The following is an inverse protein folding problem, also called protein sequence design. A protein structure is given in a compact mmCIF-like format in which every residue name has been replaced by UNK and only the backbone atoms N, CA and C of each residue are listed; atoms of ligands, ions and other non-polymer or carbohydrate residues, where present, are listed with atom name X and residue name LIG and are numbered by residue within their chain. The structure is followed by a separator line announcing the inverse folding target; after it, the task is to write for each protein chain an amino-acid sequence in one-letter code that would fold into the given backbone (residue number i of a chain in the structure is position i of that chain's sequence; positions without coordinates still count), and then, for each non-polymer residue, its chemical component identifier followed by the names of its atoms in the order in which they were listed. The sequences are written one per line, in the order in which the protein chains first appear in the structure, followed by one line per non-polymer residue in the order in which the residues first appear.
data_IF_306984213266
#
_entry.id   IF_306984213266
#
_cell.length_a   1.000
_cell.length_b   1.000
_cell.length_c   1.000
_cell.angle_alpha   90.00
_cell.angle_beta   90.00
_cell.angle_gamma   90.00
#
_symmetry.space_group_name_H-M   'P 1'
#
loop_
_entity.id
_entity.type
_entity.pdbx_description
1 polymer ?
#
# COMPACT_ATOMS: atom_id res chain seq x y z
N UNK A 1 -25.90 20.61 -80.54
CA UNK A 1 -26.06 21.44 -79.15
C UNK A 1 -25.41 20.40 -78.04
N UNK A 2 -24.20 20.56 -77.44
CA UNK A 2 -23.56 20.08 -77.04
C UNK A 2 -23.99 20.41 -75.41
N UNK A 3 -24.66 19.89 -74.25
CA UNK A 3 -24.68 19.98 -73.41
C UNK A 3 -24.46 20.12 -72.08
N UNK A 4 -23.29 20.77 -71.05
CA UNK A 4 -22.68 20.76 -70.80
C UNK A 4 -23.06 20.46 -68.92
N UNK A 5 -23.13 19.12 -68.56
CA UNK A 5 -23.87 18.93 -67.44
C UNK A 5 -22.68 19.40 -66.16
N UNK A 6 -22.74 20.67 -65.49
CA UNK A 6 -21.30 21.33 -64.78
C UNK A 6 -22.43 19.81 -63.41
N UNK A 7 -20.85 19.13 -63.04
CA UNK A 7 -21.37 18.09 -61.89
C UNK A 7 -21.03 19.71 -60.70
N UNK A 8 -21.99 19.87 -59.84
CA UNK A 8 -21.58 20.58 -58.67
C UNK A 8 -20.96 19.32 -57.47
N UNK A 9 -20.15 19.92 -57.27
CA UNK A 9 -18.82 19.16 -56.35
C UNK A 9 -19.86 20.40 -54.53
N UNK A 10 -20.33 18.78 -53.93
CA UNK A 10 -21.01 18.98 -53.13
C UNK A 10 -19.90 19.91 -52.30
N UNK A 11 -19.94 20.58 -51.48
CA UNK A 11 -18.94 21.27 -50.64
C UNK A 11 -19.28 20.47 -49.32
N UNK A 12 -18.49 19.83 -48.76
CA UNK A 12 -18.56 19.38 -47.61
C UNK A 12 -18.62 20.74 -46.37
N UNK A 13 -19.90 20.64 -45.81
CA UNK A 13 -20.24 21.53 -45.00
C UNK A 13 -18.40 21.83 -43.91
N UNK A 14 -18.20 22.89 -44.05
CA UNK A 14 -16.96 23.21 -43.39
C UNK A 14 -17.08 23.21 -41.79
N UNK A 15 -18.47 23.32 -41.12
CA UNK A 15 -18.98 23.24 -40.10
C UNK A 15 -18.44 21.63 -39.94
N UNK A 16 -19.40 20.62 -40.61
CA UNK A 16 -18.65 19.41 -39.89
C UNK A 16 -17.53 19.23 -39.76
N UNK A 17 -16.34 19.58 -40.79
CA UNK A 17 -14.76 19.39 -40.40
C UNK A 17 -14.45 19.99 -39.64
N UNK A 18 -15.09 21.17 -39.04
CA UNK A 18 -14.83 22.00 -37.75
C UNK A 18 -15.19 20.98 -36.88
N UNK A 19 -16.43 20.79 -36.63
CA UNK A 19 -16.71 19.77 -35.57
C UNK A 19 -15.85 18.63 -34.91
N UNK A 20 -15.81 18.16 -36.51
CA UNK A 20 -14.73 17.27 -36.75
C UNK A 20 -13.09 16.88 -35.70
N UNK A 21 -12.59 18.25 -36.06
CA UNK A 21 -11.84 18.60 -35.75
C UNK A 21 -11.61 19.18 -34.70
N UNK A 22 -12.66 19.90 -33.77
CA UNK A 22 -12.26 20.07 -32.67
C UNK A 22 -13.18 18.86 -31.78
N UNK A 23 -13.31 17.97 -32.34
CA UNK A 23 -13.43 16.27 -31.30
C UNK A 23 -12.15 15.43 -31.52
N UNK A 24 -11.80 15.83 -32.11
CA UNK A 24 -10.04 15.11 -32.58
C UNK A 24 -9.55 15.84 -31.49
N UNK A 25 -9.13 17.61 -31.36
CA UNK A 25 -8.58 18.15 -30.38
C UNK A 25 -9.04 17.78 -28.87
N UNK A 26 -9.87 17.99 -28.71
CA UNK A 26 -10.44 17.90 -27.39
C UNK A 26 -9.92 16.11 -27.24
N UNK A 27 -9.87 14.91 -27.85
CA UNK A 27 -9.48 13.64 -27.69
C UNK A 27 -7.95 13.68 -27.56
N UNK A 28 -7.09 14.58 -28.28
CA UNK A 28 -5.89 14.80 -28.16
C UNK A 28 -5.35 15.39 -27.12
N UNK A 29 -6.17 16.21 -26.50
CA UNK A 29 -5.69 16.81 -25.11
C UNK A 29 -6.09 16.39 -23.92
N UNK A 30 -7.06 15.48 -24.21
CA UNK A 30 -7.44 14.48 -23.25
C UNK A 30 -6.50 13.39 -22.95
N UNK A 31 -5.98 12.79 -24.06
CA UNK A 31 -5.28 11.61 -24.27
C UNK A 31 -3.61 12.12 -23.50
N UNK A 32 -3.22 13.56 -24.08
CA UNK A 32 -1.80 13.62 -23.35
C UNK A 32 -1.87 14.24 -21.91
N UNK A 33 -3.19 14.70 -21.49
CA UNK A 33 -3.14 14.59 -20.14
C UNK A 33 -3.09 13.26 -19.08
N UNK A 34 -3.93 12.49 -19.87
CA UNK A 34 -4.10 11.48 -19.55
C UNK A 34 -2.46 10.62 -19.10
N UNK A 35 -1.89 10.83 -20.53
CA UNK A 35 -0.44 10.21 -20.61
C UNK A 35 0.64 11.05 -19.61
N UNK A 36 0.44 12.34 -19.36
CA UNK A 36 1.62 13.09 -18.24
C UNK A 36 1.20 12.70 -16.71
N UNK A 37 -0.19 12.02 -16.72
CA UNK A 37 -0.73 11.85 -15.08
C UNK A 37 0.00 10.41 -14.72
N UNK A 38 -0.23 9.65 -15.71
CA UNK A 38 0.17 8.39 -15.57
C UNK A 38 1.58 8.46 -15.30
N UNK A 39 2.34 9.29 -16.65
CA UNK A 39 4.41 8.84 -16.82
C UNK A 39 4.42 9.27 -15.23
N UNK A 40 4.04 10.81 -14.40
CA UNK A 40 4.60 11.11 -13.41
C UNK A 40 4.30 10.34 -11.86
N UNK A 41 3.58 9.16 -12.31
CA UNK A 41 3.76 8.11 -11.16
C UNK A 41 4.34 7.26 -11.84
N UNK A 42 4.33 6.83 -12.86
CA UNK A 42 5.12 5.42 -13.47
C UNK A 42 7.07 5.71 -13.34
N UNK A 43 7.23 7.15 -13.81
CA UNK A 43 8.50 7.34 -13.66
C UNK A 43 9.01 8.08 -11.56
N UNK A 44 7.82 7.97 -10.85
CA UNK A 44 8.43 8.36 -9.63
C UNK A 44 9.37 7.60 -9.08
N UNK A 45 10.63 8.21 -8.32
CA UNK A 45 11.19 7.53 -7.16
C UNK A 45 10.63 6.12 -6.86
N UNK A 46 9.68 6.40 -6.63
CA UNK A 46 8.66 5.18 -5.57
C UNK A 46 8.35 4.19 -6.31
N UNK A 47 7.61 4.02 -7.56
CA UNK A 47 7.62 3.60 -8.47
C UNK A 47 8.90 2.79 -8.93
N UNK A 48 10.21 3.49 -8.94
CA UNK A 48 11.47 2.82 -9.17
C UNK A 48 12.45 2.19 -8.29
N UNK A 49 11.55 1.98 -6.72
CA UNK A 49 12.41 1.69 -5.81
C UNK A 49 12.84 0.38 -6.15
N UNK A 50 13.74 0.00 -5.68
CA UNK A 50 13.68 -1.85 -5.33
C UNK A 50 13.18 -2.27 -4.66
N UNK A 51 12.94 -1.75 -3.26
CA UNK A 51 12.92 -2.33 -1.97
C UNK A 51 11.47 -1.26 -1.62
N UNK A 52 10.41 -1.56 -1.17
CA UNK A 52 9.61 -0.80 -0.51
C UNK A 52 8.77 -1.28 0.91
N UNK A 53 9.22 -0.66 1.78
CA UNK A 53 8.08 -1.49 3.22
C UNK A 53 6.69 -0.74 3.29
N UNK A 54 6.15 -0.93 4.28
CA UNK A 54 4.84 -0.47 4.45
C UNK A 54 4.30 -1.05 5.56
N UNK A 55 4.70 -0.20 6.69
CA UNK A 55 4.09 -0.62 7.80
C UNK A 55 2.31 -0.33 8.57
N UNK A 56 1.53 -1.00 8.50
CA UNK A 56 0.50 -0.79 8.93
C UNK A 56 -0.16 -1.31 10.31
N UNK A 57 -0.52 -0.40 10.95
CA UNK A 57 -1.04 -0.84 12.69
C UNK A 57 -2.44 -0.97 12.58
N UNK A 58 -2.77 -2.28 13.03
CA UNK A 58 -4.44 -2.32 13.13
C UNK A 58 -4.28 -1.97 14.43
N UNK A 59 -5.01 -1.00 14.51
CA UNK A 59 -5.59 -0.91 16.33
C UNK A 59 -7.25 -1.63 16.34
N UNK A 60 -7.18 -2.92 16.26
CA UNK A 60 -8.43 -3.49 16.49
C UNK A 60 -8.57 -3.89 18.09
N UNK A 61 -9.22 -3.51 18.80
CA UNK A 61 -9.21 -3.26 20.62
C UNK A 61 -8.69 -5.58 20.75
N UNK A 62 -8.89 -6.41 19.80
CA UNK A 62 -9.02 -7.48 20.15
C UNK A 62 -7.99 -8.03 19.98
N UNK A 63 -7.45 -7.90 18.99
CA UNK A 63 -5.96 -8.24 18.59
C UNK A 63 -5.20 -6.81 17.87
N UNK A 64 -4.65 -6.19 18.91
CA UNK A 64 -3.77 -5.31 18.07
C UNK A 64 -2.67 -5.97 17.23
N UNK A 65 -2.38 -5.51 16.29
CA UNK A 65 -1.18 -5.91 15.38
C UNK A 65 -0.27 -5.11 14.13
N UNK A 66 1.08 -5.49 14.19
CA UNK A 66 1.68 -4.47 13.70
C UNK A 66 1.71 -5.46 12.08
N UNK A 67 1.47 -4.66 10.84
CA UNK A 67 1.86 -5.63 9.82
C UNK A 67 2.80 -4.54 8.69
N UNK A 68 3.77 -5.22 8.36
CA UNK A 68 4.97 -5.12 7.86
C UNK A 68 4.62 -5.55 6.39
N UNK A 69 4.01 -5.01 5.38
CA UNK A 69 3.87 -5.62 3.77
C UNK A 69 5.16 -4.95 3.69
N UNK A 70 6.45 -5.63 2.88
CA UNK A 70 7.61 -5.77 2.18
C UNK A 70 7.39 -6.15 1.02
N UNK A 71 7.73 -5.32 -0.24
CA UNK A 71 7.82 -5.44 -1.65
C UNK A 71 9.34 -5.77 -1.92
N UNK A 72 9.63 -6.27 -2.56
CA UNK A 72 11.20 -6.30 -3.73
C UNK A 72 10.73 -6.51 -4.96
N UNK A 73 11.24 -5.72 -5.99
CA UNK A 73 10.99 -6.08 -6.84
C UNK A 73 11.73 -7.24 -7.78
N UNK A 74 10.63 -8.38 -8.03
CA UNK A 74 11.33 -9.50 -8.62
C UNK A 74 11.48 -10.65 -7.91
N UNK A 75 11.56 -10.25 -6.34
CA UNK A 75 11.17 -11.49 -5.14
C UNK A 75 9.98 -11.66 -4.80
N UNK A 76 8.66 -10.81 -4.70
CA UNK A 76 7.30 -10.95 -4.25
C UNK A 76 7.10 -10.10 -2.96
N UNK A 77 6.28 -10.29 -2.42
CA UNK A 77 5.65 -9.70 -1.84
C UNK A 77 5.56 -10.66 -0.05
N UNK A 78 6.27 -10.03 0.87
CA UNK A 78 5.90 -10.65 2.21
C UNK A 78 5.26 -9.74 2.97
N UNK A 79 4.72 -10.43 3.78
CA UNK A 79 3.21 -10.19 4.78
C UNK A 79 3.90 -10.43 6.28
N UNK A 80 4.88 -9.56 6.61
CA UNK A 80 5.20 -10.05 8.32
C UNK A 80 3.77 -9.38 9.33
N UNK A 81 3.70 -10.30 10.36
CA UNK A 81 2.58 -10.25 11.30
C UNK A 81 3.05 -10.15 12.52
N UNK A 82 3.24 -8.71 13.56
CA UNK A 82 3.99 -8.57 14.39
C UNK A 82 2.81 -7.97 15.68
N UNK A 83 2.29 -9.63 16.35
CA UNK A 83 1.64 -8.80 17.83
C UNK A 83 1.72 -7.50 18.45
N UNK A 84 1.29 -6.78 18.90
CA UNK A 84 1.75 -5.72 19.49
C UNK A 84 2.64 -5.25 20.55
N UNK A 85 2.11 -6.49 21.40
CA UNK A 85 2.87 -6.80 22.45
C UNK A 85 4.12 -7.29 22.22
N UNK A 86 4.84 -7.74 21.31
CA UNK A 86 5.86 -8.65 20.96
C UNK A 86 6.92 -8.04 21.43
N UNK A 87 7.80 -8.55 22.00
CA UNK A 87 9.19 -8.11 23.30
C UNK A 87 10.27 -9.09 21.88
N UNK A 88 11.23 -7.72 21.39
CA UNK A 88 12.09 -7.90 20.26
C UNK A 88 13.44 -8.59 21.07
N UNK A 89 13.36 -9.33 21.05
CA UNK A 89 14.75 -10.26 21.30
C UNK A 89 16.36 -9.62 20.31
N UNK A 90 17.46 -9.93 20.64
CA UNK A 90 17.44 -9.39 22.36
C UNK A 90 17.79 -7.22 22.79
N UNK A 91 16.85 -6.91 21.64
CA UNK A 91 16.63 -5.05 22.15
C UNK A 91 16.27 -4.68 23.34
N UNK A 92 15.34 -5.92 23.96
CA UNK A 92 14.24 -5.55 25.26
C UNK A 92 13.47 -4.57 25.01
N UNK A 93 12.48 -4.16 24.00
CA UNK A 93 11.90 -3.14 23.98
C UNK A 93 10.67 -3.76 23.41
N UNK A 94 9.50 -3.06 23.35
CA UNK A 94 8.05 -4.09 23.04
C UNK A 94 7.94 -2.49 22.23
N UNK A 95 7.28 -2.97 20.93
CA UNK A 95 6.78 -2.16 19.77
C UNK A 95 5.91 -1.43 20.08
N UNK A 96 5.34 -0.96 21.57
CA UNK A 96 3.58 -0.70 22.14
C UNK A 96 4.87 1.45 22.59
N UNK A 97 4.02 2.09 22.37
CA UNK A 97 4.18 3.49 23.24
C UNK A 97 5.52 4.03 22.39
N UNK A 98 5.76 3.31 20.80
CA UNK A 98 6.58 4.34 20.20
C UNK A 98 6.11 5.06 18.96
N UNK A 99 6.46 5.71 18.59
CA UNK A 99 5.97 6.47 16.90
C UNK A 99 6.12 5.72 16.11
N UNK A 100 5.41 4.96 14.69
CA UNK A 100 5.70 4.02 14.05
C UNK A 100 7.11 4.37 13.05
N UNK A 101 7.28 5.47 12.99
CA UNK A 101 8.40 5.59 12.18
C UNK A 101 9.63 5.22 12.84
N UNK A 102 9.70 5.22 14.21
CA UNK A 102 10.70 4.75 15.67
C UNK A 102 11.14 2.96 15.26
N UNK A 103 9.11 2.42 15.70
CA UNK A 103 8.80 1.29 15.49
C UNK A 103 9.38 0.55 14.21
N UNK A 104 9.40 1.12 12.73
CA UNK A 104 10.38 0.95 11.93
C UNK A 104 11.86 0.81 11.87
N UNK A 105 12.22 1.77 12.40
CA UNK A 105 13.65 1.89 12.97
C UNK A 105 14.58 0.28 14.01
N UNK A 106 13.30 -0.30 14.55
CA UNK A 106 13.54 -0.98 15.44
C UNK A 106 13.62 -2.42 14.56
N UNK A 107 12.42 -2.54 14.26
CA UNK A 107 12.20 -3.89 13.05
C UNK A 107 13.14 -3.60 12.52
N UNK A 108 13.73 -2.65 11.41
CA UNK A 108 14.94 -2.78 10.62
C UNK A 108 16.13 -3.61 11.46
N UNK A 109 16.62 -2.65 12.60
CA UNK A 109 17.70 -2.97 13.29
C UNK A 109 17.57 -4.53 13.74
N UNK A 110 16.53 -4.95 14.24
CA UNK A 110 15.83 -6.50 14.71
C UNK A 110 15.73 -7.49 13.53
N UNK A 111 15.70 -7.20 12.51
CA UNK A 111 15.77 -8.40 11.50
C UNK A 111 16.85 -8.04 9.99
N UNK A 112 17.35 -6.84 10.68
CA UNK A 112 18.85 -6.83 9.43
C UNK A 112 18.02 -6.31 8.31
N UNK A 113 17.51 -5.42 8.49
CA UNK A 113 16.76 -5.35 7.46
C UNK A 113 16.39 -3.75 6.64
N UNK A 114 16.65 -3.50 5.36
CA UNK A 114 16.32 -1.79 4.96
C UNK A 114 15.63 -1.91 3.37
N UNK A 115 14.98 -0.83 3.10
CA UNK A 115 14.29 -0.23 2.40
C UNK A 115 14.23 1.18 1.63
N UNK A 116 14.55 1.46 0.40
CA UNK A 116 14.51 2.23 0.05
C UNK A 116 13.91 3.38 0.02
N UNK A 117 12.12 2.73 0.32
CA UNK A 117 11.29 3.89 0.27
C UNK A 117 10.61 3.21 1.42
N UNK A 118 9.59 3.94 2.44
CA UNK A 118 9.34 3.57 3.73
C UNK A 118 7.74 4.61 4.05
N UNK A 119 6.28 3.76 3.85
CA UNK A 119 5.62 4.25 4.35
C UNK A 119 5.05 3.63 5.78
N UNK A 120 3.90 4.44 6.38
CA UNK A 120 3.04 3.65 7.56
C UNK A 120 1.88 4.52 7.81
N UNK A 121 0.99 3.81 8.32
CA UNK A 121 -0.40 4.57 8.61
C UNK A 121 -1.00 3.52 10.14
N UNK A 122 -1.96 3.91 10.81
CA UNK A 122 -2.96 3.57 11.55
C UNK A 122 -3.95 3.12 10.77
N UNK A 123 -4.58 1.80 11.01
CA UNK A 123 -6.18 1.84 10.57
C UNK A 123 -6.98 0.98 11.73
N UNK A 124 -8.26 0.82 11.97
CA UNK A 124 -9.19 0.09 12.25
C UNK A 124 -10.21 -0.71 11.24
N UNK A 125 -10.77 -1.74 11.81
CA UNK A 125 -11.46 -2.21 11.06
C UNK A 125 -12.89 -1.47 9.97
N UNK A 126 -12.91 0.11 10.51
CA UNK A 126 -13.83 0.76 9.44
C UNK A 126 -13.47 1.68 8.64
N UNK A 127 -11.94 1.88 9.01
CA UNK A 127 -10.57 2.34 8.28
C UNK A 127 -10.50 1.17 7.03
N UNK A 128 -10.54 -0.23 7.18
CA UNK A 128 -10.03 -1.15 6.12
C UNK A 128 -11.40 -0.97 5.49
N UNK A 129 -12.79 -1.09 5.81
CA UNK A 129 -13.96 -1.07 5.09
C UNK A 129 -13.91 0.03 4.20
N UNK A 130 -13.48 0.93 5.01
CA UNK A 130 -14.10 2.50 4.03
C UNK A 130 -12.94 2.44 2.77
N UNK A 131 -11.66 1.77 3.07
CA UNK A 131 -10.61 2.11 2.03
C UNK A 131 -10.92 1.55 0.96
N UNK A 132 -11.43 0.15 1.15
CA UNK A 132 -11.62 -1.01 0.35
C UNK A 132 -13.20 -0.35 -0.73
N UNK A 133 -13.92 -0.17 0.14
CA UNK A 133 -15.09 0.26 -0.59
C UNK A 133 -15.08 1.71 -1.21
N UNK A 134 -13.55 2.75 -1.03
CA UNK A 134 -12.81 3.32 -2.08
C UNK A 134 -12.29 2.61 -3.43
N UNK A 135 -12.00 1.50 -3.70
CA UNK A 135 -11.51 0.74 -4.35
C UNK A 135 -12.81 -0.32 -4.93
N UNK A 136 -13.92 -0.03 -4.42
CA UNK A 136 -14.78 -0.48 -5.24
C UNK A 136 -15.25 -2.27 -4.48
N UNK A 137 -14.81 -2.79 -3.72
CA UNK A 137 -15.08 -3.61 -2.80
C UNK A 137 -15.12 -3.48 -1.69
N UNK A 138 -15.82 -4.51 -0.74
CA UNK A 138 -15.69 -4.77 0.52
C UNK A 138 -14.69 -5.37 1.29
N UNK A 139 -13.60 -5.34 2.43
CA UNK A 139 -13.28 -6.34 3.40
C UNK A 139 -13.23 -5.83 4.54
N UNK A 140 -13.36 -7.28 5.48
CA UNK A 140 -13.63 -7.19 6.95
C UNK A 140 -12.31 -7.31 7.63
N UNK A 141 -11.13 -7.64 6.97
CA UNK A 141 -9.91 -7.73 7.72
C UNK A 141 -8.45 -7.34 6.65
N UNK A 142 -7.25 -6.78 7.35
CA UNK A 142 -6.22 -6.26 6.82
C UNK A 142 -5.84 -7.53 5.75
N UNK A 143 -6.17 -8.92 5.88
CA UNK A 143 -5.68 -10.11 5.33
C UNK A 143 -6.57 -9.86 4.06
N UNK A 144 -8.18 -9.55 4.12
CA UNK A 144 -8.90 -9.46 3.21
C UNK A 144 -8.39 -8.52 2.08
N UNK A 145 -8.38 -7.24 2.48
CA UNK A 145 -8.22 -6.39 2.01
C UNK A 145 -6.71 -6.45 0.95
N UNK A 146 -5.25 -7.08 1.55
CA UNK A 146 -4.56 -7.24 0.71
C UNK A 146 -4.69 -8.53 -0.30
N UNK A 147 -5.24 -9.42 0.37
CA UNK A 147 -5.88 -10.13 -1.06
C UNK A 147 -6.62 -9.99 -2.30
N UNK A 148 -7.80 -9.00 -1.56
CA UNK A 148 -8.83 -8.49 -2.78
C UNK A 148 -7.93 -7.35 -3.53
N UNK A 149 -6.86 -7.07 -2.96
CA UNK A 149 -5.93 -5.90 -3.87
C UNK A 149 -4.94 -6.29 -4.32
N UNK A 150 -4.62 -7.87 -4.25
CA UNK A 150 -3.13 -8.28 -5.16
C UNK A 150 -4.00 -9.23 -6.35
N UNK A 151 -5.74 -8.98 -6.18
CA UNK A 151 -6.12 -9.61 -7.11
C UNK A 151 -6.80 -9.06 -8.08
N UNK A 152 -7.26 -7.37 -7.42
CA UNK A 152 -7.88 -6.77 -8.19
C UNK A 152 -6.79 -5.75 -9.14
N UNK A 153 -5.59 -6.04 -8.21
CA UNK A 153 -4.44 -5.06 -9.02
C UNK A 153 -4.83 -3.52 -9.18
N UNK A 154 -4.17 -2.92 -9.61
CA UNK A 154 -4.19 -1.44 -10.47
C UNK A 154 -4.17 -1.64 -11.23
N UNK A 155 -5.30 -0.74 -11.31
CA UNK A 155 -6.26 -0.18 -12.82
C UNK A 155 -6.06 0.94 -13.37
N UNK A 156 -6.64 1.10 -15.07
CA UNK A 156 -5.95 2.86 -15.62
C UNK A 156 -6.93 3.31 -14.62
N UNK A 157 -8.07 3.65 -14.37
CA UNK A 157 -9.02 4.50 -13.56
C UNK A 157 -8.58 4.80 -11.93
N UNK A 158 -7.52 4.02 -11.45
CA UNK A 158 -7.29 4.67 -10.56
C UNK A 158 -6.22 5.32 -10.38
N UNK A 159 -5.74 5.82 -11.48
CA UNK A 159 -4.58 6.61 -11.53
C UNK A 159 -5.16 8.01 -11.00
N UNK A 160 -6.34 8.77 -11.64
CA UNK A 160 -7.43 9.59 -10.86
C UNK A 160 -7.76 9.10 -9.47
N UNK A 161 -8.30 7.94 -9.12
CA UNK A 161 -8.68 8.37 -7.71
C UNK A 161 -7.80 7.88 -6.33
N UNK A 162 -6.08 7.91 -6.70
CA UNK A 162 -5.13 7.98 -6.13
C UNK A 162 -5.32 8.99 -4.77
N UNK A 163 -6.07 10.34 -5.41
CA UNK A 163 -6.20 11.14 -3.80
C UNK A 163 -6.88 10.73 -3.16
N UNK A 164 -8.02 10.28 -3.59
CA UNK A 164 -9.27 9.83 -2.48
C UNK A 164 -8.55 8.61 -2.18
N UNK A 165 -7.92 7.76 -2.58
CA UNK A 165 -7.63 6.26 -1.50
C UNK A 165 -6.67 6.89 -0.47
N UNK A 166 -5.90 7.76 -0.70
CA UNK A 166 -4.67 8.75 0.30
C UNK A 166 -5.55 9.14 0.73
N UNK A 167 -6.84 9.95 0.56
CA UNK A 167 -7.59 11.01 1.56
C UNK A 167 -8.38 9.80 2.45
N UNK A 168 -8.62 8.67 2.02
CA UNK A 168 -9.56 7.50 2.72
C UNK A 168 -8.46 6.89 3.87
N UNK A 169 -7.27 6.68 3.85
CA UNK A 169 -5.87 6.33 4.90
C UNK A 169 -5.93 7.34 5.52
N UNK A 170 -5.57 8.61 5.31
CA UNK A 170 -5.54 9.69 6.29
C UNK A 170 -6.84 10.09 7.29
N UNK A 171 -7.90 9.93 6.72
CA UNK A 171 -9.04 10.19 7.33
C UNK A 171 -9.27 9.71 8.85
N UNK A 172 -8.28 8.33 8.72
CA UNK A 172 -8.57 7.50 9.38
C UNK A 172 -6.96 7.64 10.94
N UNK A 173 -6.08 7.96 9.88
CA UNK A 173 -4.96 8.52 10.68
C UNK A 173 -4.37 9.81 9.87
N UNK A 174 -4.06 11.12 10.94
CA UNK A 174 -3.59 12.44 10.31
C UNK A 174 -2.06 12.22 10.38
N UNK A 175 -1.77 11.29 11.27
CA UNK A 175 -0.24 10.86 10.66
C UNK A 175 0.79 10.30 10.11
N UNK A 176 -0.67 9.97 8.91
CA UNK A 176 -0.13 9.06 7.94
C UNK A 176 0.87 9.08 7.09
N UNK A 177 2.02 8.42 6.93
CA UNK A 177 2.85 8.58 5.44
C UNK A 177 3.00 7.79 4.62
N UNK A 178 1.74 8.53 3.56
CA UNK A 178 1.67 7.91 2.71
C UNK A 178 1.57 8.58 1.18
N UNK A 179 2.18 8.80 0.07
CA UNK A 179 2.21 9.59 -1.44
C UNK A 179 1.44 8.77 -1.85
N UNK A 180 0.98 9.54 -3.32
CA UNK A 180 -0.06 8.86 -4.53
C UNK A 180 0.97 8.24 -5.11
N UNK A 181 2.41 8.26 -4.95
CA UNK A 181 3.16 7.44 -6.19
C UNK A 181 3.79 6.43 -5.06
N UNK A 182 3.52 6.40 -3.85
CA UNK A 182 3.77 5.05 -2.89
C UNK A 182 2.69 4.35 -2.82
N UNK A 183 1.66 4.60 -2.80
CA UNK A 183 0.22 4.28 -3.18
C UNK A 183 0.28 3.09 -4.24
N UNK A 184 0.25 4.11 -5.28
CA UNK A 184 0.30 3.21 -6.75
C UNK A 184 1.30 2.50 -6.96
N UNK A 185 2.78 2.40 -6.79
CA UNK A 185 3.77 1.21 -5.89
C UNK A 185 2.60 0.33 -5.51
N UNK A 186 2.54 0.36 -4.58
CA UNK A 186 1.87 -0.67 -3.93
C UNK A 186 1.25 -1.61 -4.39
N UNK A 187 -0.25 -0.87 -4.94
CA UNK A 187 -0.83 -1.40 -6.33
C UNK A 187 -0.70 -2.18 -7.17
N UNK A 188 0.48 -1.75 -7.67
CA UNK A 188 1.18 -2.34 -8.80
C UNK A 188 1.51 -3.82 -8.46
N UNK A 189 2.74 -3.43 -7.44
CA UNK A 189 3.64 -4.51 -7.08
C UNK A 189 2.70 -5.96 -6.11
N UNK A 190 1.36 -5.41 -5.82
CA UNK A 190 0.75 -6.23 -5.42
C UNK A 190 0.38 -7.66 -6.58
N UNK A 191 0.01 -6.50 -7.45
CA UNK A 191 -0.78 -7.35 -8.42
C UNK A 191 0.10 -8.56 -8.99
N UNK A 192 1.28 -7.96 -9.28
CA UNK A 192 2.32 -8.77 -10.50
C UNK A 192 3.01 -9.94 -9.42
N UNK A 193 2.76 -10.11 -8.03
CA UNK A 193 3.66 -10.74 -7.57
C UNK A 193 2.35 -11.70 -5.73
N UNK A 194 3.07 -12.39 -5.66
CA UNK A 194 2.60 -13.42 -4.58
C UNK A 194 2.63 -12.58 -3.69
N UNK A 195 1.50 -12.83 -2.44
CA UNK A 195 1.34 -12.23 -1.60
C UNK A 195 1.61 -13.60 -0.30
N UNK A 196 2.53 -13.37 0.54
CA UNK A 196 3.49 -14.73 1.50
C UNK A 196 3.09 -13.89 2.86
N UNK A 197 2.13 -14.26 3.66
CA UNK A 197 1.83 -14.32 4.80
C UNK A 197 2.83 -15.26 6.28
N UNK A 198 3.78 -14.27 6.99
CA UNK A 198 4.12 -14.78 8.05
C UNK A 198 3.72 -14.09 8.94
N UNK A 199 3.42 -15.73 10.12
CA UNK A 199 2.98 -15.05 11.88
C UNK A 199 3.67 -15.29 12.18
N UNK A 200 4.15 -14.60 13.22
CA UNK A 200 5.22 -14.94 14.18
C UNK A 200 4.30 -15.87 14.89
N UNK A 201 4.97 -17.38 15.61
CA UNK A 201 4.83 -17.77 16.99
C UNK A 201 4.99 -17.43 17.95
N UNK A 202 4.27 -16.75 19.01
CA UNK A 202 4.24 -16.46 20.01
C UNK A 202 4.01 -17.75 21.58
N UNK A 203 5.07 -17.73 22.32
CA UNK A 203 4.84 -18.81 23.39
C UNK A 203 3.41 -18.55 24.13
N UNK A 204 2.95 -17.34 24.66
CA UNK A 204 2.29 -17.69 25.35
C UNK A 204 0.66 -16.60 24.36
N UNK A 205 -0.40 -17.34 24.57
CA UNK A 205 -1.61 -16.80 23.63
C UNK A 205 -1.77 -15.27 24.06
N UNK A 206 -1.77 -14.76 25.39
CA UNK A 206 -1.85 -13.16 25.89
C UNK A 206 -0.55 -12.73 26.46
N UNK A 207 -0.71 -11.72 26.84
CA UNK A 207 1.04 -10.83 26.99
C UNK A 207 1.15 -11.01 28.57
N UNK A 208 1.95 -11.41 29.07
CA UNK A 208 2.87 -11.64 30.19
C UNK A 208 2.57 -10.29 30.98
N UNK A 209 1.91 -10.03 32.01
CA UNK A 209 2.33 -8.56 32.74
C UNK A 209 3.16 -8.73 33.83
N UNK A 210 4.27 -8.07 33.81
CA UNK A 210 5.51 -7.89 34.42
C UNK A 210 5.29 -6.36 35.25
N UNK A 211 4.88 -6.81 37.02
CA UNK A 211 4.48 -5.77 37.60
C UNK A 211 6.08 -5.44 38.17
N UNK A 212 7.13 -4.25 38.37
CA UNK A 212 7.77 -4.26 38.78
C UNK A 212 7.37 -3.16 40.12
N UNK A 213 8.25 -3.09 41.12
CA UNK A 213 8.27 -2.39 42.32
C UNK A 213 8.71 -0.48 41.58
N UNK A 214 9.37 -0.98 40.63
CA UNK A 214 10.21 0.74 39.98
C UNK A 214 9.00 1.20 38.93
N UNK A 215 8.01 0.47 38.55
CA UNK A 215 7.41 1.10 37.40
C UNK A 215 5.77 0.95 38.08
N UNK A 216 5.14 2.24 37.93
CA UNK A 216 3.56 2.52 38.35
C UNK A 216 2.57 2.02 37.49
N UNK A 217 3.39 1.15 36.38
CA UNK A 217 2.30 0.57 35.53
C UNK A 217 2.73 -0.94 34.84
N UNK A 218 2.13 -1.67 35.06
CA UNK A 218 2.43 -3.19 34.32
C UNK A 218 2.94 -2.92 33.44
N UNK A 219 4.13 -3.96 32.77
CA UNK A 219 4.91 -4.29 31.43
C UNK A 219 4.23 -5.45 30.52
N UNK A 220 3.40 -5.20 29.61
CA UNK A 220 2.89 -6.08 28.89
C UNK A 220 4.09 -6.72 27.90
N UNK A 221 4.31 -7.96 28.07
CA UNK A 221 5.05 -8.57 26.93
C UNK A 221 4.59 -9.88 25.90
N UNK A 222 5.14 -10.22 24.93
CA UNK A 222 5.04 -11.32 24.23
C UNK A 222 5.66 -11.64 23.92
N UNK A 223 6.59 -13.38 24.10
CA UNK A 223 7.64 -13.82 23.99
C UNK A 223 7.73 -14.80 22.34
N UNK A 224 8.44 -14.73 21.77
CA UNK A 224 8.75 -15.37 20.86
C UNK A 224 8.98 -16.58 20.65
N UNK A 225 8.23 -17.74 19.80
CA UNK A 225 9.15 -19.08 19.92
C UNK A 225 10.55 -19.22 19.35
N UNK A 226 11.15 -19.71 19.73
CA UNK A 226 12.88 -20.05 18.81
C UNK A 226 13.01 -20.18 17.55
N UNK A 227 11.63 -21.16 17.39
CA UNK A 227 11.64 -21.80 15.38
C UNK A 227 11.13 -20.99 14.97
N UNK A 228 10.22 -20.03 15.42
CA UNK A 228 9.29 -19.20 14.43
C UNK A 228 10.68 -17.49 14.49
N UNK A 229 11.76 -17.60 15.06
CA UNK A 229 12.71 -16.30 14.81
C UNK A 229 13.64 -17.06 13.89
N UNK A 230 14.11 -18.47 13.99
CA UNK A 230 14.77 -19.23 12.56
C UNK A 230 14.07 -19.02 11.58
N UNK A 231 12.67 -19.18 11.35
CA UNK A 231 12.08 -19.46 9.90
C UNK A 231 12.27 -17.76 9.49
N UNK A 232 11.88 -16.66 10.15
CA UNK A 232 11.69 -15.59 9.88
C UNK A 232 12.89 -15.11 9.06
N UNK A 233 14.21 -15.75 10.10
CA UNK A 233 15.37 -14.94 9.51
C UNK A 233 15.90 -15.66 8.02
N UNK A 234 15.13 -16.27 8.25
CA UNK A 234 15.67 -16.96 6.80
C UNK A 234 15.35 -16.97 5.87
N UNK A 235 13.75 -15.85 5.93
CA UNK A 235 12.73 -15.54 5.13
C UNK A 235 13.70 -14.43 4.41
N UNK A 236 14.58 -14.21 5.31
CA UNK A 236 15.36 -12.32 4.93
C UNK A 236 16.70 -12.95 4.22
N UNK A 237 17.03 -14.17 4.39
CA UNK A 237 18.37 -14.41 4.25
C UNK A 237 18.55 -14.41 2.42
N UNK A 238 17.17 -14.33 1.49
CA UNK A 238 17.66 -14.10 0.32
C UNK A 238 16.67 -13.01 -0.47
N UNK A 239 16.40 -11.53 0.59
CA UNK A 239 16.12 -10.28 0.64
C UNK A 239 17.28 -9.48 -0.12
#
# INVERSE_FOLDING_TARGET
MATIKIRNRKNRSSYGIAITLLVIVILVVGAAYFYFKISAIQNSEEVQAEKIDYLIHITDPENPVFVLLRNKKGYGNIVLELPEYLALEPLEKSLTGTSLDEIKKLLDSWLGISSDEYYYWETDKDGIRSFASKLGFSAESYRELLDKLSRRGFKFLDYWRLKDYVAAIEKYDNSARISKAGLAAMLLRLRDENLRYFEISVITKHPIEIKTSVSGKPIKRLYLEEKSLEDLMSLFEEW
#
